data_IF_311404669618
#
_entry.id   IF_311404669618
#
_cell.length_a   1.000
_cell.length_b   1.000
_cell.length_c   1.000
_cell.angle_alpha   90.00
_cell.angle_beta   90.00
_cell.angle_gamma   90.00
#
_symmetry.space_group_name_H-M   'P 1'
#
loop_
_entity.id
_entity.type
_entity.pdbx_description
1 polymer ?
#
# COMPACT_ATOMS: atom_id res chain seq x y z
N UNK A 1 33.54 -39.87 11.06
CA UNK A 1 34.89 -40.38 9.97
C UNK A 1 34.42 -39.96 8.29
N UNK A 2 34.55 -38.69 7.92
CA UNK A 2 34.25 -38.76 6.34
C UNK A 2 34.70 -40.54 5.49
N UNK A 3 33.64 -40.40 4.61
CA UNK A 3 34.05 -41.30 3.83
C UNK A 3 35.00 -40.58 2.20
N UNK A 4 35.80 -41.33 1.35
CA UNK A 4 36.22 -41.00 0.54
C UNK A 4 36.01 -42.12 -0.57
N UNK A 5 34.54 -42.05 -1.45
CA UNK A 5 33.96 -42.52 -2.13
C UNK A 5 34.53 -42.86 -3.53
N UNK A 6 35.07 -41.11 -3.67
CA UNK A 6 36.13 -40.77 -4.70
C UNK A 6 36.93 -41.43 -5.35
N UNK A 7 37.75 -42.45 -3.86
CA UNK A 7 39.37 -42.94 -3.66
C UNK A 7 40.60 -42.01 -4.18
N UNK A 8 40.25 -40.67 -4.09
CA UNK A 8 41.50 -40.31 -4.07
C UNK A 8 42.63 -39.57 -2.76
N UNK A 9 41.94 -40.32 -1.80
CA UNK A 9 42.69 -40.24 -0.59
C UNK A 9 42.59 -39.52 0.22
N UNK A 10 41.45 -38.38 0.25
CA UNK A 10 40.76 -37.23 0.98
C UNK A 10 39.65 -37.29 1.10
N UNK A 11 38.67 -37.77 2.65
CA UNK A 11 37.67 -37.97 2.89
C UNK A 11 36.97 -36.36 2.95
N UNK A 12 35.46 -36.34 2.47
CA UNK A 12 34.60 -35.48 2.46
C UNK A 12 34.80 -34.07 0.97
N UNK A 13 35.66 -34.16 0.34
CA UNK A 13 36.64 -33.18 -0.54
C UNK A 13 35.66 -33.91 -2.69
N UNK A 14 34.77 -34.78 -2.25
CA UNK A 14 34.20 -34.96 -3.35
C UNK A 14 32.61 -35.14 -3.47
N UNK A 15 31.75 -34.66 -4.19
CA UNK A 15 30.66 -34.82 -4.11
C UNK A 15 30.04 -36.44 -3.84
N UNK A 16 31.22 -37.08 -4.02
CA UNK A 16 30.36 -38.53 -3.88
C UNK A 16 30.66 -39.14 -1.83
N UNK A 17 31.38 -38.16 -1.35
CA UNK A 17 32.72 -38.57 -0.41
C UNK A 17 31.01 -38.09 0.39
N UNK A 18 29.70 -37.17 0.01
CA UNK A 18 29.31 -36.39 1.51
C UNK A 18 28.14 -37.63 1.49
N UNK A 19 27.89 -38.08 2.60
CA UNK A 19 26.46 -39.26 2.93
C UNK A 19 25.27 -38.41 2.83
N UNK A 20 25.47 -37.28 2.78
CA UNK A 20 24.18 -37.33 2.68
C UNK A 20 23.53 -35.63 1.15
N UNK A 21 22.81 -35.60 0.14
CA UNK A 21 22.50 -34.95 -0.32
C UNK A 21 23.04 -33.14 -0.21
N UNK A 22 23.59 -32.71 -0.37
CA UNK A 22 24.17 -31.29 -0.74
C UNK A 22 23.23 -30.51 -0.73
N UNK A 23 22.58 -30.03 0.14
CA UNK A 23 21.54 -29.48 0.00
C UNK A 23 21.07 -28.67 -1.20
N UNK A 24 20.81 -28.71 -2.56
CA UNK A 24 20.67 -27.14 -3.48
C UNK A 24 19.97 -25.83 -3.18
N UNK A 25 21.14 -25.40 -2.53
CA UNK A 25 21.02 -23.88 -2.78
C UNK A 25 20.12 -23.67 -3.80
N UNK A 26 18.97 -23.26 -3.74
CA UNK A 26 18.18 -23.02 -4.65
C UNK A 26 18.72 -21.11 -4.72
N UNK A 27 18.80 -21.32 -5.78
CA UNK A 27 19.27 -19.90 -6.45
C UNK A 27 17.87 -19.35 -6.44
N UNK A 28 17.48 -18.62 -5.77
CA UNK A 28 16.23 -17.82 -6.10
C UNK A 28 16.52 -16.80 -7.25
N UNK A 29 15.85 -16.23 -8.24
CA UNK A 29 16.12 -15.32 -8.99
C UNK A 29 16.26 -14.07 -8.41
N UNK A 30 15.81 -13.76 -7.05
CA UNK A 30 15.88 -12.53 -6.75
C UNK A 30 16.11 -12.81 -4.56
N UNK A 31 16.65 -12.07 -4.50
CA UNK A 31 16.31 -12.17 -2.94
C UNK A 31 15.68 -10.54 -2.30
N UNK A 32 16.21 -9.73 -3.06
CA UNK A 32 15.43 -8.11 -2.92
C UNK A 32 14.74 -8.23 -4.08
N UNK A 33 13.31 -6.93 -3.80
CA UNK A 33 12.90 -6.20 -5.01
C UNK A 33 13.66 -5.55 -5.92
N UNK A 34 14.77 -4.74 -5.68
CA UNK A 34 15.80 -4.32 -6.94
C UNK A 34 16.51 -5.16 -7.51
N UNK A 35 16.18 -6.51 -7.58
CA UNK A 35 16.96 -7.27 -8.25
C UNK A 35 16.00 -7.78 -9.61
N UNK A 36 14.62 -7.83 -9.31
CA UNK A 36 13.72 -8.03 -10.32
C UNK A 36 13.36 -6.34 -11.43
N UNK A 37 12.88 -6.81 -12.50
CA UNK A 37 12.10 -6.10 -13.23
C UNK A 37 11.79 -4.52 -12.64
N UNK A 38 11.50 -3.56 -13.68
CA UNK A 38 10.81 -2.51 -13.25
C UNK A 38 8.86 -3.45 -13.36
N UNK A 39 8.51 -2.86 -12.10
CA UNK A 39 6.92 -3.55 -11.79
C UNK A 39 7.09 -4.78 -11.24
N UNK A 40 8.06 -5.63 -11.02
CA UNK A 40 8.25 -6.89 -9.96
C UNK A 40 8.41 -7.01 -8.87
N UNK A 41 8.17 -7.58 -8.15
CA UNK A 41 8.78 -8.08 -6.20
C UNK A 41 9.24 -9.37 -6.21
N UNK A 42 10.49 -9.14 -5.79
CA UNK A 42 10.47 -10.73 -5.17
C UNK A 42 9.89 -11.08 -4.06
N UNK A 43 9.04 -12.42 -4.21
CA UNK A 43 8.38 -13.34 -3.69
C UNK A 43 8.77 -14.78 -3.64
N UNK A 44 8.93 -15.62 -2.37
CA UNK A 44 9.59 -16.64 -2.39
C UNK A 44 11.16 -16.84 -3.51
N UNK A 45 11.47 -16.10 -3.85
CA UNK A 45 12.84 -16.61 -4.39
C UNK A 45 12.47 -16.67 -6.28
N UNK A 46 11.34 -15.71 -6.61
CA UNK A 46 10.91 -15.58 -7.86
C UNK A 46 10.42 -14.19 -7.88
N UNK A 47 10.62 -13.57 -9.39
CA UNK A 47 10.60 -12.04 -9.48
C UNK A 47 9.12 -12.40 -9.97
N UNK A 48 7.86 -11.73 -9.29
CA UNK A 48 6.57 -11.91 -9.48
C UNK A 48 6.14 -10.64 -10.02
N UNK A 49 5.61 -10.36 -11.77
CA UNK A 49 4.68 -9.10 -12.03
C UNK A 49 3.23 -8.90 -11.09
N UNK A 50 3.73 -8.06 -10.57
CA UNK A 50 1.65 -7.55 -9.72
C UNK A 50 0.72 -7.50 -11.60
N UNK A 51 -0.33 -7.91 -10.96
CA UNK A 51 -1.37 -7.94 -11.78
C UNK A 51 -2.51 -7.72 -10.68
N UNK A 52 -2.43 -7.24 -9.77
CA UNK A 52 -4.05 -6.44 -9.27
C UNK A 52 -3.73 -5.09 -9.07
N UNK A 53 -4.72 -4.42 -9.41
CA UNK A 53 -4.38 -2.84 -9.51
C UNK A 53 -5.01 -2.40 -7.51
N UNK A 54 -4.54 -1.33 -7.48
CA UNK A 54 -4.91 -1.10 -6.01
C UNK A 54 -6.25 -0.76 -5.83
N UNK A 55 -6.04 -0.98 -4.10
CA UNK A 55 -7.94 -0.88 -3.90
C UNK A 55 -8.22 -0.80 -2.71
N UNK A 56 -8.85 0.11 -2.17
CA UNK A 56 -9.26 0.74 -0.66
C UNK A 56 -9.36 -0.76 0.34
N UNK A 57 -8.75 -0.61 1.06
CA UNK A 57 -8.75 -2.82 2.05
C UNK A 57 -9.65 -1.57 3.35
N UNK A 58 -8.73 -0.68 3.55
CA UNK A 58 -9.80 -0.20 5.02
C UNK A 58 -10.43 1.46 5.18
N UNK A 59 -11.20 2.06 6.06
CA UNK A 59 -11.22 2.89 5.87
C UNK A 59 -11.56 3.57 7.82
N UNK A 60 -11.39 4.33 8.29
CA UNK A 60 -11.65 4.85 9.59
C UNK A 60 -12.39 6.52 9.01
N UNK A 61 -13.68 6.40 9.31
CA UNK A 61 -14.51 5.33 10.23
C UNK A 61 -14.55 4.59 9.36
N UNK A 62 -15.23 3.08 9.12
CA UNK A 62 -15.09 2.04 8.84
C UNK A 62 -16.96 2.22 8.20
N UNK A 63 -16.82 1.89 6.94
CA UNK A 63 -18.30 2.17 6.01
C UNK A 63 -19.36 1.57 6.66
N UNK A 64 -20.03 2.24 6.81
CA UNK A 64 -21.69 1.83 7.48
C UNK A 64 -21.27 2.24 9.05
N UNK A 65 -20.38 2.55 9.84
CA UNK A 65 -20.17 2.77 10.78
C UNK A 65 -21.12 3.73 11.80
N UNK A 66 -21.55 3.64 12.80
CA UNK A 66 -22.28 4.91 13.56
C UNK A 66 -22.44 4.61 15.08
N UNK A 67 -22.71 6.18 15.56
CA UNK A 67 -21.90 6.86 16.55
C UNK A 67 -20.90 6.88 16.38
N UNK A 68 -20.25 7.47 15.74
CA UNK A 68 -18.96 7.78 15.63
C UNK A 68 -18.36 9.10 16.72
N UNK A 69 -17.95 9.30 17.38
CA UNK A 69 -17.01 10.10 18.85
C UNK A 69 -16.82 11.67 17.61
N UNK A 70 -16.73 13.13 17.97
CA UNK A 70 -16.60 14.13 16.90
C UNK A 70 -14.77 13.27 16.72
N UNK A 71 -15.40 13.76 15.13
CA UNK A 71 -13.98 13.10 14.44
C UNK A 71 -13.87 14.47 13.45
N UNK A 72 -12.22 14.33 13.00
CA UNK A 72 -11.43 15.91 12.27
C UNK A 72 -11.12 15.23 11.16
N UNK A 73 -10.98 13.80 10.86
CA UNK A 73 -9.76 13.26 9.85
C UNK A 73 -10.54 11.88 9.60
N UNK A 74 -10.04 11.75 8.49
CA UNK A 74 -11.27 9.94 7.63
C UNK A 74 -9.98 9.99 6.85
N UNK A 75 -9.69 8.24 6.94
CA UNK A 75 -8.61 8.04 6.61
C UNK A 75 -8.71 6.23 5.73
N UNK A 76 -8.70 6.79 4.50
CA UNK A 76 -8.30 5.36 3.60
C UNK A 76 -7.20 4.58 3.31
N UNK A 77 -7.00 2.84 3.73
CA UNK A 77 -5.84 2.72 3.39
C UNK A 77 -6.46 1.78 2.12
N UNK A 78 -4.63 1.61 1.21
CA UNK A 78 -4.70 0.75 -0.09
C UNK A 78 -4.19 -0.24 0.59
N UNK A 79 -4.83 -1.25 0.13
CA UNK A 79 -3.78 -2.89 0.01
C UNK A 79 -2.48 -3.04 -0.62
N UNK A 80 -1.59 -1.67 -0.72
CA UNK A 80 -0.38 -1.16 -1.24
C UNK A 80 -0.04 0.36 -1.36
N UNK A 81 1.40 0.08 -1.06
CA UNK A 81 1.87 1.18 -1.62
C UNK A 81 1.72 2.28 -2.63
N UNK A 82 0.99 3.52 -2.77
CA UNK A 82 0.61 3.81 -3.78
C UNK A 82 1.04 5.60 -4.12
N UNK A 83 0.96 6.11 -5.20
CA UNK A 83 1.33 7.35 -5.04
C UNK A 83 0.04 8.48 -5.92
N UNK A 84 0.21 9.85 -6.30
CA UNK A 84 -1.06 10.75 -6.49
C UNK A 84 -0.98 10.21 -8.35
N UNK A 85 -1.72 9.91 -8.84
CA UNK A 85 -1.85 9.92 -10.08
C UNK A 85 -1.95 10.86 -10.47
N UNK A 86 -2.49 11.77 -10.77
CA UNK A 86 -2.57 13.29 -11.63
C UNK A 86 -2.93 14.58 -9.82
N UNK A 87 -2.42 16.08 -10.09
CA UNK A 87 -2.69 17.10 -9.30
C UNK A 87 -4.52 17.10 -9.69
N UNK A 88 -5.14 17.55 -8.59
CA UNK A 88 -6.14 18.00 -8.34
C UNK A 88 -7.23 16.79 -8.85
N UNK A 89 -7.34 15.79 -8.78
CA UNK A 89 -8.02 14.68 -8.39
C UNK A 89 -9.01 15.00 -7.29
N UNK A 90 -10.11 15.01 -7.60
CA UNK A 90 -11.44 15.45 -6.52
C UNK A 90 -11.53 14.75 -6.04
N UNK A 91 -11.75 14.66 -4.27
CA UNK A 91 -12.20 14.05 -3.15
C UNK A 91 -13.39 15.26 -2.72
N UNK A 92 -14.80 14.34 -2.35
CA UNK A 92 -15.72 14.93 -1.87
C UNK A 92 -16.12 14.39 -0.65
N UNK A 93 -16.96 14.93 0.19
CA UNK A 93 -17.48 14.68 1.63
C UNK A 93 -18.52 15.71 2.00
N UNK A 94 -19.91 14.50 1.38
CA UNK A 94 -20.99 15.31 1.82
C UNK A 94 -22.12 14.63 3.14
N UNK A 95 -22.27 15.66 3.78
CA UNK A 95 -23.39 15.22 4.85
C UNK A 95 -24.78 15.10 4.43
N UNK A 96 -25.51 13.65 4.23
CA UNK A 96 -26.40 13.68 3.87
C UNK A 96 -27.68 14.29 5.07
N UNK A 97 -27.79 14.41 5.71
CA UNK A 97 -28.35 15.42 6.61
C UNK A 97 -28.55 16.68 6.04
N UNK A 98 -27.54 17.09 5.91
CA UNK A 98 -26.94 18.56 5.76
C UNK A 98 -26.26 18.76 4.06
N UNK A 99 -26.72 19.13 3.27
CA UNK A 99 -26.20 18.65 1.85
C UNK A 99 -25.75 20.14 1.71
N UNK A 100 -26.12 21.36 2.27
CA UNK A 100 -25.49 22.34 2.50
C UNK A 100 -23.49 22.72 3.34
N UNK A 101 -23.87 21.29 3.66
CA UNK A 101 -22.29 21.29 4.71
C UNK A 101 -21.63 19.86 3.60
N UNK A 102 -20.95 20.30 2.33
CA UNK A 102 -20.22 19.42 1.69
C UNK A 102 -18.96 20.35 1.53
N UNK A 103 -17.73 19.33 1.52
CA UNK A 103 -16.27 19.75 1.26
C UNK A 103 -16.16 19.07 0.10
N UNK A 104 -15.32 19.99 -0.74
CA UNK A 104 -14.55 19.56 -1.77
C UNK A 104 -13.30 20.14 -1.59
N UNK A 105 -12.17 18.94 -1.87
CA UNK A 105 -10.77 18.86 -1.68
C UNK A 105 -10.15 18.42 -2.88
N UNK A 106 -9.22 18.51 -3.21
CA UNK A 106 -8.28 18.27 -4.15
C UNK A 106 -7.17 17.53 -3.01
N UNK A 107 -6.63 16.12 -4.26
CA UNK A 107 -5.35 15.65 -3.65
C UNK A 107 -3.86 15.98 -4.71
N UNK A 108 -2.90 15.96 -4.25
CA UNK A 108 -1.57 16.23 -5.19
C UNK A 108 -1.57 18.13 -4.85
N UNK A 109 -2.14 18.89 -5.54
CA UNK A 109 -1.57 20.40 -5.41
C UNK A 109 -2.88 20.89 -4.69
N UNK A 110 -2.87 21.36 -3.64
CA UNK A 110 -3.81 22.32 -2.36
C UNK A 110 -3.73 23.15 -3.40
N UNK A 111 -4.81 24.56 -4.02
CA UNK A 111 -5.13 25.65 -4.06
C UNK A 111 -4.71 26.63 -2.92
N UNK A 112 -4.38 27.61 -3.35
CA UNK A 112 -4.53 29.07 -2.32
C UNK A 112 -5.60 29.12 -1.69
N UNK A 113 -5.44 29.60 -0.42
CA UNK A 113 -6.44 29.61 0.62
C UNK A 113 -7.32 28.24 1.08
N UNK A 114 -7.26 27.20 0.50
CA UNK A 114 -7.65 25.89 0.81
C UNK A 114 -7.64 26.05 2.24
N UNK A 115 -8.63 25.50 2.80
CA UNK A 115 -8.38 24.86 4.34
C UNK A 115 -8.46 23.71 4.27
N UNK A 116 -8.68 22.62 4.06
CA UNK A 116 -8.43 21.18 4.06
C UNK A 116 -7.11 20.73 3.87
N UNK A 117 -6.78 19.63 4.60
CA UNK A 117 -5.63 18.79 4.24
C UNK A 117 -5.76 17.44 3.45
N UNK A 118 -5.27 16.88 2.31
CA UNK A 118 -5.12 15.59 2.00
C UNK A 118 -3.92 15.00 1.64
N UNK A 119 -3.85 14.31 2.35
CA UNK A 119 -2.16 13.68 2.80
C UNK A 119 -2.08 11.62 2.28
N UNK A 120 -1.22 11.73 1.17
CA UNK A 120 -0.72 10.20 0.66
C UNK A 120 0.42 9.99 1.42
N UNK A 121 0.56 9.03 2.64
CA UNK A 121 2.16 8.55 2.28
C UNK A 121 1.70 6.78 2.51
N UNK A 122 2.41 6.51 1.49
CA UNK A 122 2.45 4.89 1.11
C UNK A 122 1.07 4.42 0.82
N UNK A 123 0.61 3.86 1.89
CA UNK A 123 -0.72 3.32 2.06
C UNK A 123 -1.90 4.14 2.44
N UNK A 124 -1.74 4.74 3.13
CA UNK A 124 -2.48 5.59 4.07
C UNK A 124 -2.83 6.94 2.94
N UNK A 125 -4.04 7.17 2.89
CA UNK A 125 -4.61 8.56 2.27
C UNK A 125 -5.61 9.12 3.97
N UNK A 126 -5.14 10.25 3.99
CA UNK A 126 -5.68 10.71 5.41
C UNK A 126 -6.22 12.60 4.92
N UNK A 127 -7.78 12.66 5.04
CA UNK A 127 -8.62 13.44 4.79
C UNK A 127 -8.86 14.23 5.94
N UNK A 128 -8.33 15.51 6.26
CA UNK A 128 -8.86 16.65 7.08
C UNK A 128 -9.81 17.57 5.86
N UNK A 129 -11.02 17.67 6.19
CA UNK A 129 -11.73 18.02 5.11
C UNK A 129 -12.11 20.08 5.34
N UNK A 130 -11.52 20.69 6.94
CA UNK A 130 -11.78 22.05 6.98
C UNK A 130 -10.99 21.74 8.51
N UNK A 131 -8.71 22.49 8.26
CA UNK A 131 -8.68 22.55 9.53
C UNK A 131 -9.04 23.77 10.53
N UNK A 132 -9.80 24.56 10.35
CA UNK A 132 -10.22 25.35 10.62
C UNK A 132 -11.36 24.76 12.19
N UNK A 133 -12.18 24.15 11.84
CA UNK A 133 -13.31 23.11 12.69
C UNK A 133 -12.26 21.95 13.69
N UNK A 134 -13.03 21.76 14.88
CA UNK A 134 -12.19 20.75 15.90
C UNK A 134 -13.11 19.79 15.15
N UNK A 135 -14.31 19.86 14.99
CA UNK A 135 -14.65 18.10 14.19
C UNK A 135 -15.98 18.66 13.14
N UNK A 136 -15.83 17.81 12.74
CA UNK A 136 -17.58 17.51 11.56
C UNK A 136 -18.49 17.74 12.68
N UNK A 137 -19.70 18.56 11.45
CA UNK A 137 -20.47 18.46 12.38
C UNK A 137 -20.97 17.29 12.08
N UNK A 138 -22.82 17.01 13.50
CA UNK A 138 -22.94 15.39 13.60
C UNK A 138 -24.03 15.25 11.94
N UNK A 139 -23.94 14.48 11.76
CA UNK A 139 -24.47 14.02 10.39
C UNK A 139 -24.06 12.86 9.67
N UNK A 140 -24.73 12.20 8.68
CA UNK A 140 -24.28 10.77 8.07
C UNK A 140 -23.66 11.84 6.90
N UNK A 141 -22.65 10.49 6.41
CA UNK A 141 -21.51 11.02 5.88
C UNK A 141 -21.26 10.00 4.16
N UNK A 142 -21.23 10.80 3.31
CA UNK A 142 -20.53 10.03 2.53
C UNK A 142 -19.23 10.61 1.57
N UNK A 143 -18.33 9.86 1.97
CA UNK A 143 -16.93 9.88 1.16
C UNK A 143 -16.94 9.74 -0.79
N UNK A 144 -16.74 10.42 -1.30
CA UNK A 144 -16.94 10.33 -2.96
C UNK A 144 -15.14 10.63 -3.49
N UNK A 145 -14.49 10.07 -4.29
CA UNK A 145 -13.49 10.32 -5.05
C UNK A 145 -13.34 9.85 -6.55
N UNK A 146 -12.95 10.65 -7.39
CA UNK A 146 -12.45 10.03 -8.65
C UNK A 146 -11.72 9.29 -8.65
N UNK A 147 -12.09 8.08 -9.85
CA UNK A 147 -11.57 7.24 -10.46
C UNK A 147 -10.18 7.30 -10.33
N UNK A 148 -9.26 6.58 -10.64
CA UNK A 148 -7.62 6.89 -10.67
C UNK A 148 -7.10 8.25 -10.25
N UNK A 149 -7.35 8.22 -8.63
CA UNK A 149 -6.99 9.26 -7.91
C UNK A 149 -5.55 8.74 -6.91
N UNK A 150 -5.08 7.60 -7.55
CA UNK A 150 -3.60 7.14 -6.95
C UNK A 150 -3.40 6.13 -8.03
N UNK A 151 -2.10 6.42 -8.56
CA UNK A 151 -1.39 5.51 -9.54
C UNK A 151 -0.49 4.30 -8.49
N UNK A 152 -0.70 2.90 -9.38
CA UNK A 152 0.14 1.96 -8.89
C UNK A 152 1.68 2.50 -9.14
N UNK A 153 2.41 2.39 -8.05
CA UNK A 153 3.60 2.14 -8.28
C UNK A 153 4.78 1.58 -9.06
N UNK A 154 4.12 0.76 -10.00
CA UNK A 154 4.58 0.03 -10.79
C UNK A 154 4.79 0.14 -12.07
#
# INVERSE_FOLDING_TARGET
SGQDLGGDGIPCNQEEDFDADLGILSVGECVLTSECADGEFCVDGECQKDTYPPFVESTYPRNNSVAIPPLKEITMVWNENVEVAEDYRRIVLINTNNQSQQYDMMIGRKPSGAHYDVKLDGQKLTVIPDQRIRSLPPGDYLVAYELGIVKDLQ
#
